data_IF_209376691595
#
_entry.id   IF_209376691595
#
_cell.length_a   1.000
_cell.length_b   1.000
_cell.length_c   1.000
_cell.angle_alpha   90.00
_cell.angle_beta   90.00
_cell.angle_gamma   90.00
#
_symmetry.space_group_name_H-M   'P 1'
#
loop_
_entity.id
_entity.type
_entity.pdbx_description
1 polymer ?
#
# COMPACT_ATOMS: atom_id res chain seq x y z
N UNK A 1 -14.49 -11.16 14.75
CA UNK A 1 -14.75 -9.80 14.40
C UNK A 1 -13.05 -9.43 13.47
N UNK A 2 -12.83 -9.33 12.25
CA UNK A 2 -11.47 -9.31 11.79
C UNK A 2 -11.59 -7.92 11.41
N UNK A 3 -10.21 -7.51 11.87
CA UNK A 3 -9.47 -6.19 11.45
C UNK A 3 -8.69 -6.20 10.27
N UNK A 4 -8.68 -5.13 9.62
CA UNK A 4 -7.73 -5.09 8.63
C UNK A 4 -6.96 -3.97 8.17
N UNK A 5 -6.10 -3.64 8.11
CA UNK A 5 -5.07 -3.04 8.12
C UNK A 5 -4.18 -2.72 6.87
N UNK A 6 -4.37 -1.19 6.23
CA UNK A 6 -3.51 -1.18 4.41
C UNK A 6 -1.90 -0.89 4.95
N UNK A 7 -0.91 -1.15 4.55
CA UNK A 7 -0.01 -1.14 4.35
C UNK A 7 0.60 -0.10 3.17
N UNK A 8 0.91 1.36 3.05
CA UNK A 8 1.22 1.96 2.29
C UNK A 8 2.91 3.02 2.40
N UNK A 9 3.19 2.55 1.03
CA UNK A 9 4.45 3.86 1.36
C UNK A 9 4.11 4.75 0.40
N UNK A 10 4.82 6.12 1.62
CA UNK A 10 4.06 7.51 1.64
C UNK A 10 2.32 7.41 0.73
N UNK A 11 2.13 7.46 -0.54
CA UNK A 11 0.85 7.24 -0.62
C UNK A 11 0.57 6.07 -1.63
N UNK A 12 1.56 4.95 -1.86
CA UNK A 12 1.39 4.25 -2.42
C UNK A 12 1.27 2.72 -2.06
N UNK A 13 -0.04 2.11 -1.99
CA UNK A 13 -0.47 0.66 -1.17
C UNK A 13 0.36 -0.17 -1.37
N UNK A 14 1.16 -1.19 -0.72
CA UNK A 14 1.72 -2.00 -0.93
C UNK A 14 1.63 -3.65 -0.81
N UNK A 15 0.67 -3.79 0.55
CA UNK A 15 0.28 -5.14 1.02
C UNK A 15 -0.73 -4.56 1.87
N UNK A 16 -2.03 -5.48 2.17
CA UNK A 16 -3.18 -5.60 3.07
C UNK A 16 -2.94 -6.68 3.90
N UNK A 17 -2.82 -6.45 5.25
CA UNK A 17 -3.24 -7.37 6.37
C UNK A 17 -3.96 -7.23 6.76
N UNK A 18 -4.59 -8.44 7.24
CA UNK A 18 -6.09 -8.89 7.73
C UNK A 18 -5.67 -9.77 9.14
N UNK A 19 -6.21 -9.42 10.40
CA UNK A 19 -6.61 -10.65 11.24
C UNK A 19 -7.76 -10.90 11.77
N UNK A 20 -8.10 -11.65 12.10
CA UNK A 20 -9.26 -12.22 13.26
C UNK A 20 -8.74 -13.20 14.30
N UNK A 21 -8.54 -12.32 15.35
CA UNK A 21 -8.40 -13.42 16.60
C UNK A 21 -6.54 -13.75 16.43
N UNK A 22 -6.26 -14.92 16.26
CA UNK A 22 -5.36 -15.50 16.54
C UNK A 22 -4.59 -15.81 14.59
N UNK A 23 -5.79 -15.79 14.07
CA UNK A 23 -5.45 -15.90 12.16
C UNK A 23 -4.72 -14.59 12.14
N UNK A 24 -3.96 -14.69 10.93
CA UNK A 24 -3.48 -13.49 9.73
C UNK A 24 -3.29 -13.68 9.06
N UNK A 25 -3.30 -12.71 8.03
CA UNK A 25 -3.59 -12.96 6.47
C UNK A 25 -3.07 -11.84 6.06
N UNK A 26 -1.70 -11.99 5.61
CA UNK A 26 -1.57 -10.88 4.53
C UNK A 26 -1.58 -11.10 2.74
N UNK A 27 -1.60 -10.18 2.49
CA UNK A 27 -2.23 -9.58 0.80
C UNK A 27 -1.05 -9.07 0.35
N UNK A 28 -0.62 -9.54 -0.90
CA UNK A 28 0.62 -8.36 -1.07
C UNK A 28 -0.52 -7.92 -2.60
N UNK A 29 -0.15 -6.59 -2.69
CA UNK A 29 -0.59 -5.92 -4.00
C UNK A 29 0.23 -6.33 -5.52
N UNK A 30 -0.19 -6.50 -6.24
CA UNK A 30 0.45 -6.85 -7.71
C UNK A 30 2.05 -5.85 -7.89
N UNK A 31 3.49 -6.41 -8.42
CA UNK A 31 4.43 -5.74 -8.80
C UNK A 31 3.98 -3.90 -9.35
N UNK A 32 3.42 -3.91 -9.71
CA UNK A 32 3.29 -2.41 -10.55
C UNK A 32 3.20 -1.52 -9.00
N UNK A 33 2.74 -1.87 -7.95
CA UNK A 33 2.67 -0.91 -7.14
C UNK A 33 3.88 -0.94 -6.55
N UNK A 34 4.91 -2.06 -6.60
CA UNK A 34 6.05 -2.30 -6.00
C UNK A 34 7.15 -1.27 -6.97
N UNK A 35 7.19 -1.59 -8.07
CA UNK A 35 7.33 -0.95 -9.35
C UNK A 35 7.77 0.82 -8.91
N UNK A 36 6.22 0.88 -8.56
CA UNK A 36 5.90 2.09 -8.23
C UNK A 36 6.57 3.07 -7.13
N UNK A 37 6.65 2.05 -5.69
CA UNK A 37 7.59 2.56 -4.60
C UNK A 37 9.17 2.44 -5.15
N UNK A 38 9.61 1.95 -5.78
CA UNK A 38 10.71 1.63 -6.22
C UNK A 38 11.14 3.14 -7.11
N UNK A 39 10.42 3.46 -8.05
CA UNK A 39 10.41 4.86 -9.19
C UNK A 39 10.31 6.12 -7.79
N UNK A 40 9.31 6.16 -7.29
CA UNK A 40 9.15 6.63 -6.21
C UNK A 40 10.47 6.89 -5.35
N UNK A 41 10.62 6.17 -4.63
CA UNK A 41 11.95 6.22 -4.28
C UNK A 41 13.34 6.78 -4.57
N UNK A 42 13.56 6.07 -5.89
CA UNK A 42 14.74 6.73 -6.79
C UNK A 42 14.35 8.19 -7.11
N UNK A 43 12.73 8.36 -7.51
CA UNK A 43 12.64 10.10 -7.94
C UNK A 43 13.19 10.39 -7.05
N UNK A 44 12.67 10.59 -5.58
CA UNK A 44 12.41 11.53 -4.21
C UNK A 44 14.12 11.85 -4.09
N UNK A 45 14.87 10.69 -4.03
CA UNK A 45 16.20 10.63 -3.88
C UNK A 45 17.00 9.74 -2.72
N UNK A 46 15.65 8.98 -2.30
CA UNK A 46 15.70 8.45 -1.06
C UNK A 46 15.81 7.08 -1.16
N UNK A 47 16.94 7.36 -1.31
CA UNK A 47 17.80 5.36 -1.59
C UNK A 47 18.66 5.46 -0.43
N UNK A 48 18.57 6.10 0.36
CA UNK A 48 19.14 6.27 1.84
C UNK A 48 17.97 5.08 2.30
N UNK A 49 18.60 4.06 2.92
CA UNK A 49 17.82 3.10 3.45
C UNK A 49 16.69 4.03 4.83
N UNK A 50 17.71 4.78 5.81
CA UNK A 50 16.90 5.49 6.62
C UNK A 50 15.35 6.31 5.99
N UNK A 51 15.60 6.83 4.62
CA UNK A 51 14.47 7.35 4.10
C UNK A 51 12.97 6.55 3.38
N UNK A 52 13.84 5.53 3.27
CA UNK A 52 13.11 4.45 2.74
C UNK A 52 11.97 3.83 3.69
N UNK A 53 12.66 3.33 4.50
CA UNK A 53 11.83 2.88 6.27
C UNK A 53 11.10 3.82 6.87
N UNK A 54 11.32 5.25 6.90
CA UNK A 54 10.73 6.23 7.21
C UNK A 54 9.31 6.65 6.39
N UNK A 55 9.38 6.05 5.32
CA UNK A 55 8.38 6.32 4.06
C UNK A 55 7.19 5.57 3.82
N UNK A 56 7.41 4.61 5.01
CA UNK A 56 6.33 3.67 5.65
C UNK A 56 5.32 3.61 6.23
N UNK A 57 4.32 3.76 6.09
CA UNK A 57 2.75 4.33 6.52
C UNK A 57 1.68 3.47 7.06
N UNK A 58 1.31 2.95 7.65
CA UNK A 58 0.61 2.11 8.22
C UNK A 58 -0.89 2.30 8.72
N UNK A 59 -2.14 1.94 8.08
CA UNK A 59 -3.22 2.59 8.23
C UNK A 59 -3.39 1.91 9.86
N UNK A 60 -5.21 2.87 9.76
CA UNK A 60 -5.51 2.38 11.38
C UNK A 60 -6.09 1.24 11.43
N UNK A 61 -6.01 -0.11 12.10
CA UNK A 61 -6.87 -1.36 12.40
C UNK A 61 -8.17 -0.98 12.33
N UNK A 62 -8.86 -1.44 11.06
CA UNK A 62 -10.18 -0.49 10.70
C UNK A 62 -10.92 -2.64 11.32
N UNK A 63 -11.86 -2.35 12.02
CA UNK A 63 -12.78 -3.62 12.27
C UNK A 63 -13.53 -3.41 11.17
N UNK A 64 -14.27 -4.93 11.06
CA UNK A 64 -15.13 -5.73 9.78
C UNK A 64 -15.28 -6.82 10.12
N UNK A 65 -16.98 -7.14 10.13
CA UNK A 65 -17.68 -8.26 9.97
C UNK A 65 -17.92 -9.39 9.26
N UNK A 66 -16.77 -9.23 7.80
CA UNK A 66 -15.99 -10.14 7.02
C UNK A 66 -15.04 -11.09 7.41
N UNK A 67 -14.70 -12.20 7.14
CA UNK A 67 -13.70 -13.12 7.21
C UNK A 67 -12.50 -12.49 6.60
N UNK A 68 -11.61 -12.56 7.31
CA UNK A 68 -9.89 -11.67 7.19
C UNK A 68 -9.68 -12.39 5.64
N UNK A 69 -9.79 -13.13 5.13
CA UNK A 69 -9.26 -13.62 3.83
C UNK A 69 -10.19 -12.89 2.44
N UNK A 70 -11.59 -12.72 2.79
CA UNK A 70 -12.63 -12.04 1.97
C UNK A 70 -12.55 -10.76 1.88
N UNK A 71 -12.33 -10.39 2.87
CA UNK A 71 -12.07 -8.80 3.13
C UNK A 71 -10.20 -7.85 2.70
N UNK A 72 -9.25 -8.85 3.34
CA UNK A 72 -8.01 -8.95 2.12
C UNK A 72 -8.03 -8.32 0.48
N UNK A 73 -8.72 -9.60 0.60
CA UNK A 73 -8.88 -9.86 -1.32
C UNK A 73 -9.82 -8.42 -1.91
N UNK A 74 -11.05 -7.92 -0.88
CA UNK A 74 -11.60 -6.98 -1.43
C UNK A 74 -11.21 -5.48 -1.52
N UNK A 75 -10.63 -5.37 -0.30
CA UNK A 75 -9.67 -4.13 -0.36
C UNK A 75 -8.74 -4.21 -1.21
N UNK A 76 -7.63 -5.28 -1.46
CA UNK A 76 -7.04 -5.56 -2.85
C UNK A 76 -7.53 -5.01 -4.04
N UNK A 77 -8.86 -5.49 -4.50
CA UNK A 77 -8.96 -5.62 -5.54
C UNK A 77 -9.74 -4.29 -5.50
N UNK A 78 -10.49 -3.45 -4.60
CA UNK A 78 -10.42 -1.69 -4.48
C UNK A 78 -9.30 -1.17 -4.90
N UNK A 79 -8.55 -1.35 -4.21
CA UNK A 79 -7.17 -0.48 -3.88
C UNK A 79 -6.50 -0.72 -5.69
N UNK A 80 -6.45 -2.35 -6.21
CA UNK A 80 -6.16 -2.43 -7.53
C UNK A 80 -6.78 -1.49 -8.63
N UNK A 81 -8.33 -1.04 -8.19
CA UNK A 81 -8.92 -0.49 -9.41
C UNK A 81 -8.89 0.90 -9.48
N UNK A 82 -9.11 1.38 -7.83
CA UNK A 82 -8.56 3.16 -7.50
C UNK A 82 -7.27 3.35 -7.77
N UNK A 83 -5.86 2.92 -7.83
CA UNK A 83 -4.87 2.66 -7.90
C UNK A 83 -4.54 2.28 -9.44
N UNK A 84 -5.04 2.94 -10.74
CA UNK A 84 -4.40 2.23 -11.68
C UNK A 84 -2.98 2.78 -12.16
N UNK A 85 -2.41 2.58 -13.32
CA UNK A 85 -0.99 2.67 -13.82
C UNK A 85 -0.89 4.72 -13.82
N UNK A 86 -2.19 5.20 -14.19
CA UNK A 86 -2.15 6.54 -14.14
C UNK A 86 -1.68 6.89 -13.13
N UNK A 87 -2.64 6.68 -11.78
CA UNK A 87 -3.08 7.10 -10.50
C UNK A 87 -1.60 7.08 -9.65
N UNK A 88 -1.04 5.31 -9.92
CA UNK A 88 0.31 5.96 -9.66
C UNK A 88 1.81 6.72 -10.17
N UNK A 89 1.51 6.90 -11.49
CA UNK A 89 2.29 7.77 -12.33
C UNK A 89 2.25 9.15 -11.52
N UNK A 90 0.67 9.62 -11.45
CA UNK A 90 0.21 10.93 -10.81
C UNK A 90 1.12 11.06 -9.40
N UNK A 91 0.69 9.96 -9.00
CA UNK A 91 1.54 10.10 -7.78
C UNK A 91 2.74 10.21 -7.44
N UNK A 92 3.76 9.74 -8.21
CA UNK A 92 5.11 9.62 -8.79
C UNK A 92 5.08 11.34 -8.91
N UNK A 93 4.97 11.84 -10.49
CA UNK A 93 5.06 12.79 -10.70
C UNK A 93 4.73 14.26 -9.81
N UNK A 94 4.03 14.04 -8.64
CA UNK A 94 3.71 15.03 -7.67
C UNK A 94 4.40 15.17 -6.76
N UNK A 95 5.10 13.88 -6.42
CA UNK A 95 6.64 13.47 -5.49
C UNK A 95 8.35 13.99 -6.16
N UNK A 96 8.17 14.66 -7.67
CA UNK A 96 8.90 15.00 -7.92
C UNK A 96 8.71 16.26 -8.93
N UNK A 97 8.38 17.43 -7.90
CA UNK A 97 8.34 19.11 -8.88
C UNK A 97 9.14 19.62 -9.36
N UNK A 98 9.60 18.49 -10.71
CA UNK A 98 10.31 19.36 -11.62
C UNK A 98 9.09 20.43 -12.21
N UNK A 99 8.61 21.05 -12.34
CA UNK A 99 8.32 22.03 -12.91
C UNK A 99 8.23 23.90 -12.59
#
# INVERSE_FOLDING_TARGET
MSEYQVMRWREIPSMVMARDGADTIKVMLPARFQEAIDEAAMRLGEIDADAYTAGWNRDPWTQSDEVPAALAARITASLEEEFSEIKLQAILDAMNPTN
#
